data_IF_150808589402
#
_entry.id   IF_150808589402
#
_cell.length_a   1.000
_cell.length_b   1.000
_cell.length_c   1.000
_cell.angle_alpha   90.00
_cell.angle_beta   90.00
_cell.angle_gamma   90.00
#
_symmetry.space_group_name_H-M   'P 1'
#
loop_
_entity.id
_entity.type
_entity.pdbx_description
1 polymer ?
#
# COMPACT_ATOMS: atom_id res chain seq x y z
N UNK A 1 29.07 -68.60 11.19
CA UNK A 1 28.56 -67.38 10.26
C UNK A 1 27.99 -66.54 11.17
N UNK A 2 28.01 -65.04 11.73
CA UNK A 2 27.14 -64.21 12.18
C UNK A 2 27.37 -62.69 11.46
N UNK A 3 25.90 -62.72 10.68
CA UNK A 3 26.43 -61.71 9.74
C UNK A 3 25.17 -60.48 10.65
N UNK A 4 26.24 -59.63 11.30
CA UNK A 4 25.44 -58.24 11.67
C UNK A 4 24.54 -57.49 10.46
N UNK A 5 23.42 -57.07 10.80
CA UNK A 5 22.74 -56.73 9.22
C UNK A 5 23.60 -55.22 9.34
N UNK A 6 23.88 -54.76 8.60
CA UNK A 6 23.88 -52.99 8.05
C UNK A 6 22.93 -52.37 8.59
N UNK A 7 23.12 -51.24 9.91
CA UNK A 7 22.20 -50.56 10.04
C UNK A 7 21.63 -49.90 9.37
N UNK A 8 19.88 -49.56 9.36
CA UNK A 8 18.86 -49.03 8.68
C UNK A 8 19.13 -47.67 9.02
N UNK A 9 20.17 -46.89 9.97
CA UNK A 9 20.61 -45.34 9.59
C UNK A 9 21.01 -44.41 8.14
N UNK A 10 22.05 -45.72 7.80
CA UNK A 10 22.71 -45.64 7.12
C UNK A 10 22.36 -45.00 5.69
N UNK A 11 20.50 -45.61 5.54
CA UNK A 11 20.00 -45.43 4.60
C UNK A 11 19.09 -44.35 4.57
N UNK A 12 18.11 -44.02 5.67
CA UNK A 12 17.81 -42.65 5.72
C UNK A 12 18.78 -41.29 5.44
N UNK A 13 20.18 -41.41 5.89
CA UNK A 13 20.98 -40.75 5.72
C UNK A 13 21.11 -40.08 4.51
N UNK A 14 20.82 -41.18 3.25
CA UNK A 14 21.11 -41.15 1.75
C UNK A 14 19.93 -40.47 1.04
N UNK A 15 18.58 -40.73 2.08
CA UNK A 15 17.44 -40.39 1.58
C UNK A 15 17.70 -38.60 1.69
N UNK A 16 18.29 -38.56 2.93
CA UNK A 16 18.34 -37.01 3.68
C UNK A 16 19.29 -36.14 2.83
N UNK A 17 20.04 -36.87 2.12
CA UNK A 17 20.96 -35.44 1.39
C UNK A 17 20.56 -35.10 -0.04
N UNK A 18 19.46 -35.60 -0.35
CA UNK A 18 18.85 -35.58 -1.58
C UNK A 18 17.72 -34.83 -1.50
N UNK A 19 18.29 -33.93 -0.12
CA UNK A 19 17.10 -32.49 0.07
C UNK A 19 17.85 -31.61 -0.86
N UNK A 20 17.75 -31.16 -2.18
CA UNK A 20 17.88 -30.29 -2.78
C UNK A 20 17.84 -28.89 -2.43
N UNK A 21 18.77 -28.35 -2.49
CA UNK A 21 19.15 -26.87 -2.70
C UNK A 21 18.16 -26.31 -3.36
N UNK A 22 16.56 -25.82 -2.71
CA UNK A 22 15.82 -25.19 -3.73
C UNK A 22 16.87 -23.82 -3.67
N UNK A 23 17.87 -23.64 -4.34
CA UNK A 23 18.36 -21.88 -4.94
C UNK A 23 16.91 -21.33 -6.12
N UNK A 24 16.72 -20.68 -5.19
CA UNK A 24 15.24 -19.79 -5.94
C UNK A 24 15.48 -19.09 -6.62
N UNK A 25 15.15 -19.43 -7.86
CA UNK A 25 15.24 -18.72 -8.96
C UNK A 25 15.32 -16.69 -8.61
N UNK A 26 16.67 -16.48 -9.03
CA UNK A 26 16.52 -14.89 -8.49
C UNK A 26 15.47 -14.56 -9.35
N UNK A 27 14.26 -13.99 -9.28
CA UNK A 27 13.47 -13.76 -10.25
C UNK A 27 13.95 -12.18 -10.23
N UNK A 28 14.79 -11.87 -11.45
CA UNK A 28 14.64 -10.11 -11.25
C UNK A 28 13.59 -9.90 -12.85
N UNK A 29 12.51 -10.04 -12.47
CA UNK A 29 11.41 -9.24 -12.83
C UNK A 29 12.19 -7.82 -13.31
N UNK A 30 12.51 -7.81 -14.49
CA UNK A 30 12.33 -6.10 -14.69
C UNK A 30 11.26 -5.32 -14.96
N UNK A 31 11.41 -4.45 -13.19
CA UNK A 31 10.37 -3.69 -13.10
C UNK A 31 10.39 -2.71 -13.84
N UNK A 32 9.48 -1.93 -14.21
CA UNK A 32 8.99 -0.81 -15.03
C UNK A 32 9.22 0.24 -13.80
N UNK A 33 10.39 1.20 -14.15
CA UNK A 33 10.55 2.09 -13.23
C UNK A 33 9.92 3.66 -13.76
N UNK A 34 9.18 4.14 -13.02
CA UNK A 34 9.10 5.44 -13.36
C UNK A 34 9.77 6.72 -12.70
N UNK A 35 10.96 7.51 -13.42
CA UNK A 35 11.40 8.55 -12.38
C UNK A 35 10.60 10.02 -12.10
N UNK A 36 10.26 10.48 -10.86
CA UNK A 36 9.60 11.21 -10.66
C UNK A 36 10.55 12.50 -10.60
N UNK A 37 10.77 13.66 -10.78
CA UNK A 37 12.10 14.39 -10.76
C UNK A 37 12.29 15.05 -8.96
N UNK A 38 13.56 15.18 -8.60
CA UNK A 38 13.44 15.44 -6.82
C UNK A 38 12.36 17.02 -6.83
N UNK A 39 12.41 17.88 -7.64
CA UNK A 39 11.25 18.50 -7.34
C UNK A 39 10.07 18.23 -7.22
N UNK A 40 9.68 17.22 -8.29
CA UNK A 40 8.14 16.40 -8.27
C UNK A 40 8.07 15.77 -6.72
N UNK A 41 8.74 15.09 -6.45
CA UNK A 41 8.76 14.40 -5.03
C UNK A 41 8.57 15.25 -3.87
N UNK A 42 9.63 16.35 -3.89
CA UNK A 42 9.69 17.93 -3.20
C UNK A 42 8.38 18.23 -2.32
N UNK A 43 7.18 18.93 -3.85
CA UNK A 43 6.25 19.00 -4.03
C UNK A 43 5.36 18.01 -3.60
N UNK A 44 5.04 17.02 -4.18
CA UNK A 44 4.17 16.02 -3.75
C UNK A 44 4.37 16.04 -2.32
N UNK A 45 5.25 16.01 -1.71
CA UNK A 45 5.37 15.84 -0.22
C UNK A 45 4.92 16.85 0.47
N UNK A 46 5.17 18.11 0.36
CA UNK A 46 4.51 19.17 0.84
C UNK A 46 3.22 19.71 0.47
N UNK A 47 2.67 19.10 -0.69
CA UNK A 47 0.96 19.02 -1.02
C UNK A 47 0.86 18.43 -0.05
N UNK A 48 0.61 16.55 0.35
CA UNK A 48 0.31 15.82 1.28
C UNK A 48 0.47 16.75 2.82
N UNK A 49 1.41 17.54 3.42
CA UNK A 49 1.09 18.66 4.21
C UNK A 49 0.06 19.58 4.26
N UNK A 50 -0.35 19.58 3.09
CA UNK A 50 -1.09 20.82 2.44
C UNK A 50 -2.98 20.20 2.32
N UNK A 51 -2.96 19.12 2.51
CA UNK A 51 -4.18 18.62 2.94
C UNK A 51 -4.27 18.75 4.14
N UNK A 52 -5.07 20.34 4.13
CA UNK A 52 -4.83 21.37 5.46
C UNK A 52 -5.31 20.76 6.68
N UNK A 53 -4.73 20.87 7.84
CA UNK A 53 -5.17 20.37 9.22
C UNK A 53 -6.55 21.63 9.08
N UNK A 54 -7.29 20.41 8.67
CA UNK A 54 -8.72 20.40 9.22
C UNK A 54 -8.74 20.59 10.97
N UNK A 55 -8.97 21.74 11.94
CA UNK A 55 -9.02 21.60 12.95
C UNK A 55 -10.20 20.89 13.66
N UNK A 56 -10.29 20.17 14.67
CA UNK A 56 -11.12 19.23 15.51
C UNK A 56 -12.00 20.06 15.58
N UNK A 57 -11.43 21.28 16.11
CA UNK A 57 -12.81 22.25 16.50
C UNK A 57 -13.77 22.76 15.35
N UNK A 58 -13.25 22.93 14.18
CA UNK A 58 -14.01 22.71 13.00
C UNK A 58 -15.21 22.10 12.17
N UNK A 59 -14.58 20.89 12.10
CA UNK A 59 -15.39 19.40 12.76
C UNK A 59 -16.37 19.46 13.27
N UNK A 60 -16.12 19.69 14.51
CA UNK A 60 -17.36 19.63 15.36
C UNK A 60 -18.55 20.31 15.21
N UNK A 61 -17.72 21.82 15.09
CA UNK A 61 -19.30 22.68 14.27
C UNK A 61 -19.96 22.46 12.92
N UNK A 62 -18.90 21.93 12.08
CA UNK A 62 -19.92 21.66 11.29
C UNK A 62 -21.09 19.88 11.49
N UNK A 63 -20.48 19.18 12.59
CA UNK A 63 -21.82 18.18 13.22
C UNK A 63 -22.54 18.59 13.75
N UNK A 64 -22.37 19.71 14.39
CA UNK A 64 -23.48 20.45 15.08
C UNK A 64 -24.08 20.94 13.97
N UNK A 65 -23.77 22.22 13.07
CA UNK A 65 -24.56 22.55 11.91
C UNK A 65 -25.36 21.46 11.57
N UNK A 66 -24.86 20.28 11.02
CA UNK A 66 -25.41 19.14 9.95
C UNK A 66 -26.66 18.49 11.02
N UNK A 67 -26.65 17.97 12.56
CA UNK A 67 -27.30 18.04 13.75
C UNK A 67 -28.46 18.65 13.67
N UNK A 68 -28.03 19.59 13.50
CA UNK A 68 -29.23 20.95 14.17
C UNK A 68 -29.60 21.34 12.66
N UNK A 69 -29.45 20.50 11.39
CA UNK A 69 -30.39 21.16 10.14
C UNK A 69 -29.82 22.44 9.75
N UNK A 70 -28.61 23.16 10.69
CA UNK A 70 -28.87 24.27 9.97
C UNK A 70 -27.46 24.67 8.54
N UNK A 71 -27.00 23.42 8.54
CA UNK A 71 -26.21 23.38 7.25
C UNK A 71 -27.14 23.17 6.40
N UNK A 72 -26.27 24.31 5.16
CA UNK A 72 -26.98 25.03 4.17
C UNK A 72 -26.10 24.43 2.94
N UNK A 73 -26.19 23.66 2.60
CA UNK A 73 -24.97 23.17 1.04
C UNK A 73 -25.21 24.33 0.05
N UNK A 74 -23.89 24.52 -0.42
CA UNK A 74 -24.12 25.17 -2.03
C UNK A 74 -24.15 24.68 -2.67
N UNK A 75 -25.53 24.19 -3.59
CA UNK A 75 -25.98 23.60 -4.68
C UNK A 75 -24.19 24.00 -5.75
N UNK A 76 -23.94 25.18 -5.92
CA UNK A 76 -23.03 25.75 -6.83
C UNK A 76 -21.41 25.03 -6.77
N UNK A 77 -21.49 25.19 -5.45
CA UNK A 77 -19.69 24.53 -5.00
C UNK A 77 -19.75 23.09 -5.72
N UNK A 78 -21.08 22.22 -4.84
CA UNK A 78 -21.20 20.91 -5.17
C UNK A 78 -21.21 20.36 -6.75
N UNK A 79 -21.81 20.54 -7.51
CA UNK A 79 -22.22 20.44 -8.87
C UNK A 79 -20.50 20.66 -9.27
N UNK A 80 -19.79 22.39 -9.29
CA UNK A 80 -18.60 22.19 -9.29
C UNK A 80 -17.89 21.23 -8.86
N UNK A 81 -18.05 20.78 -7.78
CA UNK A 81 -17.09 19.72 -7.28
C UNK A 81 -16.85 18.53 -8.28
N UNK A 82 -18.49 17.64 -8.26
CA UNK A 82 -19.03 16.66 -8.75
C UNK A 82 -17.97 16.95 -10.73
N UNK A 83 -18.04 18.00 -11.11
CA UNK A 83 -17.57 18.05 -12.53
C UNK A 83 -16.06 18.18 -12.61
N UNK A 84 -15.19 18.77 -11.55
CA UNK A 84 -14.14 18.74 -11.71
C UNK A 84 -13.47 17.01 -10.95
N UNK A 85 -13.95 16.36 -10.15
CA UNK A 85 -13.88 14.79 -10.16
C UNK A 85 -14.26 14.41 -11.21
N UNK A 86 -15.36 14.46 -12.11
CA UNK A 86 -15.18 13.99 -13.33
C UNK A 86 -14.38 14.50 -14.28
N UNK A 87 -13.56 15.37 -15.00
CA UNK A 87 -12.74 16.10 -15.26
C UNK A 87 -11.00 15.67 -14.70
N UNK A 88 -10.63 14.86 -14.04
CA UNK A 88 -9.72 14.95 -13.58
C UNK A 88 -8.69 16.17 -12.74
N UNK A 89 -9.64 17.07 -12.47
CA UNK A 89 -9.33 18.19 -12.47
C UNK A 89 -8.91 18.53 -10.25
N UNK A 90 -9.60 17.85 -9.50
CA UNK A 90 -9.23 17.39 -8.22
C UNK A 90 -8.42 16.60 -8.21
N UNK A 91 -7.15 16.40 -7.60
CA UNK A 91 -6.22 15.68 -6.94
C UNK A 91 -5.85 15.65 -6.21
#
# INVERSE_FOLDING_TARGET
>A
MKIDGIGTNNIIELYTKNKTNNVKPKTNVGEDTIEISNVGRNLNTMSAGLKGDVSEAHIEKLREAVSSGTYKPDAKLVAQKMIDIIKGRDV
#
